data_IF_742521842278
#
_entry.id   IF_742521842278
#
_cell.length_a   1.000
_cell.length_b   1.000
_cell.length_c   1.000
_cell.angle_alpha   90.00
_cell.angle_beta   90.00
_cell.angle_gamma   90.00
#
_symmetry.space_group_name_H-M   'P 1'
#
loop_
_entity.id
_entity.type
_entity.pdbx_description
1 polymer ?
#
# COMPACT_ATOMS: atom_id res chain seq x y z
N UNK A 1 -45.90 35.60 -28.76
CA UNK A 1 -45.57 35.93 -27.67
C UNK A 1 -45.14 34.98 -26.80
N UNK A 2 -43.53 35.10 -25.72
CA UNK A 2 -42.65 34.31 -25.17
C UNK A 2 -42.66 32.85 -25.24
N UNK A 3 -41.81 32.33 -26.24
CA UNK A 3 -40.24 32.13 -25.55
C UNK A 3 -39.99 31.28 -24.61
N UNK A 4 -39.90 29.60 -24.58
CA UNK A 4 -39.51 28.74 -24.13
C UNK A 4 -37.60 29.40 -23.75
N UNK A 5 -37.26 29.57 -22.37
CA UNK A 5 -35.94 29.60 -22.17
C UNK A 5 -35.30 28.30 -21.87
N UNK A 6 -34.08 27.38 -22.62
CA UNK A 6 -33.44 26.98 -22.88
C UNK A 6 -32.58 26.87 -21.28
N UNK A 7 -32.69 25.96 -20.59
CA UNK A 7 -31.35 25.80 -19.37
C UNK A 7 -30.48 25.10 -20.18
N UNK A 8 -29.41 25.72 -19.92
CA UNK A 8 -27.91 25.74 -20.43
C UNK A 8 -27.27 24.82 -19.11
N UNK A 9 -27.09 23.76 -18.70
CA UNK A 9 -26.29 22.44 -18.34
C UNK A 9 -24.49 23.06 -18.58
N UNK A 10 -24.48 23.83 -17.71
CA UNK A 10 -22.99 23.98 -17.36
C UNK A 10 -22.60 22.78 -16.45
N UNK A 11 -22.00 21.95 -17.01
CA UNK A 11 -21.45 20.78 -17.23
C UNK A 11 -20.06 21.31 -16.23
N UNK A 12 -19.61 21.64 -15.53
CA UNK A 12 -18.56 21.54 -15.02
C UNK A 12 -17.19 20.54 -15.15
N UNK A 13 -16.63 20.94 -16.14
CA UNK A 13 -15.35 19.53 -16.26
C UNK A 13 -14.41 19.93 -14.92
N UNK A 14 -14.11 18.60 -14.29
CA UNK A 14 -13.23 18.06 -13.75
C UNK A 14 -12.00 18.37 -14.38
N UNK A 15 -10.97 18.81 -13.00
CA UNK A 15 -9.30 18.93 -14.39
C UNK A 15 -8.36 17.53 -14.31
N UNK A 16 -8.24 17.39 -15.47
CA UNK A 16 -7.51 16.07 -15.71
C UNK A 16 -6.61 16.54 -15.28
N UNK A 17 -5.97 15.08 -14.46
CA UNK A 17 -4.63 15.46 -13.77
C UNK A 17 -3.54 15.07 -14.82
N UNK A 18 -2.89 15.95 -14.96
CA UNK A 18 -1.82 16.00 -15.62
C UNK A 18 -0.34 15.12 -15.41
N UNK A 19 -0.14 13.81 -16.09
CA UNK A 19 1.29 12.89 -15.74
C UNK A 19 1.89 13.83 -15.42
N UNK A 20 2.52 13.38 -14.40
CA UNK A 20 4.12 14.10 -14.01
C UNK A 20 5.04 12.95 -14.80
N UNK A 21 5.33 13.79 -15.22
CA UNK A 21 6.99 13.29 -16.15
C UNK A 21 7.80 13.09 -14.90
N UNK A 22 7.97 13.56 -13.65
CA UNK A 22 8.66 13.55 -12.69
C UNK A 22 9.19 11.71 -12.25
N UNK A 23 10.26 11.50 -11.57
CA UNK A 23 10.53 10.28 -11.08
C UNK A 23 10.12 10.24 -9.81
N UNK A 24 9.29 9.15 -9.90
CA UNK A 24 8.61 9.17 -8.38
C UNK A 24 9.24 8.76 -7.34
N UNK A 25 9.14 9.39 -6.22
CA UNK A 25 9.79 9.54 -4.71
C UNK A 25 9.85 8.59 -4.21
N UNK A 26 10.27 8.42 -2.75
CA UNK A 26 9.94 7.15 -1.62
C UNK A 26 8.51 8.14 -1.03
N UNK A 27 8.98 9.48 -0.92
CA UNK A 27 7.97 10.42 -0.01
C UNK A 27 6.82 9.93 -0.66
N UNK A 28 6.67 10.71 -2.25
CA UNK A 28 5.33 10.28 -2.97
C UNK A 28 4.75 9.22 -2.70
N UNK A 29 5.15 8.32 -2.73
CA UNK A 29 4.76 6.70 -3.32
C UNK A 29 4.09 6.44 -1.39
N UNK A 30 4.70 6.69 -0.16
CA UNK A 30 4.43 6.60 0.91
C UNK A 30 3.28 7.39 1.48
N UNK A 31 3.35 8.56 0.78
CA UNK A 31 1.81 9.41 0.58
C UNK A 31 0.52 8.69 0.03
N UNK A 32 1.06 7.41 -0.97
CA UNK A 32 -0.17 7.52 -2.18
C UNK A 32 -0.51 6.11 -1.15
N UNK A 33 0.69 5.40 -0.47
CA UNK A 33 -0.14 4.41 0.38
C UNK A 33 -0.90 4.70 1.51
N UNK A 34 -0.67 6.02 2.19
CA UNK A 34 -1.17 6.57 3.36
C UNK A 34 -3.01 6.90 2.43
N UNK A 35 -2.84 7.45 1.37
CA UNK A 35 -4.78 7.51 0.76
C UNK A 35 -5.16 6.22 0.67
N UNK A 36 -4.23 5.12 0.61
CA UNK A 36 -4.78 3.61 0.03
C UNK A 36 -5.37 3.23 1.30
N UNK A 37 -4.55 2.99 2.04
CA UNK A 37 -5.20 2.49 3.25
C UNK A 37 -6.23 3.33 4.82
N UNK A 38 -5.81 4.66 3.79
CA UNK A 38 -7.30 5.44 5.00
C UNK A 38 -8.20 4.89 4.17
N UNK A 39 -8.44 5.07 2.75
CA UNK A 39 -9.68 4.54 1.97
C UNK A 39 -10.06 3.03 2.23
N UNK A 40 -9.18 1.94 2.77
CA UNK A 40 -9.55 1.11 3.12
C UNK A 40 -10.38 0.83 4.43
N UNK A 41 -9.78 1.77 5.62
CA UNK A 41 -10.00 1.52 6.69
C UNK A 41 -11.68 2.37 6.72
N UNK A 42 -12.03 3.65 5.95
CA UNK A 42 -13.29 4.17 5.72
C UNK A 42 -14.18 3.64 4.85
N UNK A 43 -13.96 2.43 4.64
CA UNK A 43 -14.02 1.67 3.10
C UNK A 43 -15.91 1.06 3.48
N UNK A 44 -16.79 1.67 3.09
CA UNK A 44 -18.31 1.24 2.87
C UNK A 44 -18.90 0.02 2.54
N UNK A 45 -18.22 -0.96 2.02
CA UNK A 45 -18.22 -2.23 1.16
C UNK A 45 -17.42 -3.05 1.44
N UNK A 46 -17.56 -4.46 1.50
CA UNK A 46 -16.41 -5.30 1.57
C UNK A 46 -15.04 -4.92 0.40
N UNK A 47 -16.08 -4.93 -1.18
CA UNK A 47 -15.58 -4.62 -2.26
C UNK A 47 -14.42 -3.22 -2.80
N UNK A 48 -14.88 -2.11 -1.76
CA UNK A 48 -14.24 -0.90 -1.50
C UNK A 48 -12.87 -1.37 -0.78
N UNK A 49 -13.43 -1.89 0.18
CA UNK A 49 -11.98 -2.34 1.25
C UNK A 49 -10.67 -3.36 0.32
N UNK A 50 -11.44 -4.25 -0.30
CA UNK A 50 -10.33 -5.15 -1.12
C UNK A 50 -9.72 -4.27 -2.18
N UNK A 51 -10.10 -3.75 -2.91
CA UNK A 51 -9.70 -3.02 -3.74
C UNK A 51 -8.65 -1.60 -3.47
N UNK A 52 -8.98 -0.94 -2.59
CA UNK A 52 -8.11 -0.48 -1.38
C UNK A 52 -6.86 -1.04 -0.48
N UNK A 53 -6.98 -2.27 -0.41
CA UNK A 53 -6.12 -3.15 0.23
C UNK A 53 -5.36 -3.73 -0.85
N UNK A 54 -5.49 -4.45 -1.89
CA UNK A 54 -4.90 -4.23 -2.98
C UNK A 54 -3.89 -3.08 -3.61
N UNK A 55 -4.35 -2.06 -3.78
CA UNK A 55 -3.73 -0.56 -4.21
C UNK A 55 -2.42 -0.75 -3.20
N UNK A 56 -2.91 -0.67 -1.77
CA UNK A 56 -1.89 -0.77 -0.47
C UNK A 56 -0.38 -1.41 -1.33
N UNK A 57 -1.29 -2.90 -1.22
CA UNK A 57 -0.57 -4.29 -1.80
C UNK A 57 0.61 -3.50 -2.70
N UNK A 58 0.11 -3.52 -3.60
CA UNK A 58 1.17 -3.11 -4.77
C UNK A 58 1.62 -2.11 -4.75
N UNK A 59 1.19 -1.07 -4.19
CA UNK A 59 2.35 0.12 -3.97
C UNK A 59 3.25 -0.03 -3.50
N UNK A 60 3.56 -1.21 -2.38
CA UNK A 60 4.68 -1.49 -1.75
C UNK A 60 5.51 -2.77 -2.03
N UNK A 61 5.35 -3.23 -3.01
CA UNK A 61 5.69 -4.37 -3.82
C UNK A 61 5.70 -3.76 -4.95
N UNK A 62 5.37 -3.58 -5.86
CA UNK A 62 5.22 -3.41 -7.03
C UNK A 62 5.04 -4.62 -8.02
N UNK A 63 5.80 -4.21 -9.76
CA UNK A 63 5.31 -5.30 -10.29
C UNK A 63 6.23 -6.63 -10.29
N UNK A 64 7.48 -6.13 -9.47
CA UNK A 64 8.64 -6.92 -9.35
C UNK A 64 8.04 -8.07 -8.21
N UNK A 65 7.71 -7.42 -6.77
CA UNK A 65 7.41 -7.65 -5.79
C UNK A 65 6.16 -9.35 -5.88
N UNK A 66 6.27 -9.89 -4.79
CA UNK A 66 5.12 -10.77 -4.19
C UNK A 66 4.29 -10.20 -4.22
N UNK A 67 2.75 -11.50 -4.53
CA UNK A 67 1.74 -10.71 -4.47
C UNK A 67 1.27 -9.85 -5.68
N UNK A 68 1.86 -8.76 -6.46
CA UNK A 68 1.41 -7.85 -7.10
C UNK A 68 0.52 -8.37 -8.03
N UNK A 69 -0.56 -7.48 -8.12
CA UNK A 69 -1.48 -7.83 -9.58
C UNK A 69 -2.74 -7.47 -8.79
N UNK A 70 -3.88 -7.93 -9.76
CA UNK A 70 -5.46 -7.76 -9.29
C UNK A 70 -5.84 -9.60 -8.75
N UNK A 71 -5.60 -9.02 -7.41
CA UNK A 71 -6.10 -9.79 -6.57
C UNK A 71 -7.54 -10.54 -5.86
N UNK A 72 -7.93 -8.58 -6.09
CA UNK A 72 -9.62 -9.02 -5.76
C UNK A 72 -10.28 -9.37 -7.24
N UNK A 73 -9.84 -9.78 -7.97
CA UNK A 73 -10.29 -10.17 -9.38
C UNK A 73 -11.62 -8.89 -10.05
N UNK A 74 -11.33 -7.82 -9.59
CA UNK A 74 -12.12 -6.47 -10.11
C UNK A 74 -11.60 -6.30 -12.34
N UNK A 75 -10.81 -6.79 -12.39
CA UNK A 75 -10.38 -6.67 -13.74
C UNK A 75 -8.92 -5.17 -13.45
N UNK A 76 -8.94 -4.79 -12.75
CA UNK A 76 -8.09 -3.46 -12.65
C UNK A 76 -6.85 -3.85 -11.33
N UNK A 77 -5.66 -3.41 -11.97
CA UNK A 77 -4.13 -3.28 -11.16
C UNK A 77 -4.25 -2.36 -9.81
N UNK A 78 -4.57 -2.17 -8.84
CA UNK A 78 -5.27 -0.84 -7.99
C UNK A 78 -3.34 -0.74 -7.63
N UNK A 79 -3.04 0.53 -7.75
CA UNK A 79 -1.60 0.97 -7.41
C UNK A 79 -0.46 0.22 -7.65
N UNK A 80 -1.18 -0.22 -9.54
CA UNK A 80 -0.26 -0.44 -10.45
C UNK A 80 1.01 0.51 -10.60
N UNK A 81 2.38 -0.06 -10.53
CA UNK A 81 3.80 0.96 -10.63
C UNK A 81 5.00 -0.45 -10.84
N UNK A 82 6.15 -0.01 -11.66
CA UNK A 82 6.79 -0.83 -12.22
C UNK A 82 7.95 -0.89 -10.97
N UNK A 83 7.93 0.00 -9.94
CA UNK A 83 8.93 -0.12 -8.93
C UNK A 83 8.27 -0.27 -7.54
N UNK A 84 8.40 -1.13 -6.71
CA UNK A 84 7.48 -0.69 -5.12
C UNK A 84 8.76 0.17 -4.35
N UNK A 85 7.94 0.22 -2.85
CA UNK A 85 8.86 0.29 -1.95
C UNK A 85 9.97 -0.26 -1.41
N UNK A 86 9.52 -1.38 -1.47
CA UNK A 86 10.42 -2.28 -1.31
C UNK A 86 10.77 -3.31 -2.14
N UNK A 87 12.37 -3.84 -2.53
CA UNK A 87 12.97 -4.67 -3.32
C UNK A 87 12.08 -5.60 -4.04
N UNK A 88 12.09 -5.68 -4.98
CA UNK A 88 11.56 -7.24 -5.35
C UNK A 88 12.18 -8.61 -5.53
N UNK A 89 11.56 -9.50 -6.18
CA UNK A 89 11.83 -11.03 -5.51
C UNK A 89 12.74 -11.11 -5.85
N UNK A 90 13.34 -10.66 -7.05
CA UNK A 90 14.68 -11.35 -7.76
C UNK A 90 16.22 -10.23 -7.05
N UNK A 91 16.22 -9.35 -6.24
CA UNK A 91 16.87 -8.29 -5.87
C UNK A 91 16.23 -6.81 -7.03
N UNK A 92 14.85 -6.91 -7.77
CA UNK A 92 14.68 -5.40 -8.49
C UNK A 92 14.82 -4.33 -7.43
N UNK A 93 15.67 -3.43 -7.97
CA UNK A 93 15.26 -1.91 -6.61
C UNK A 93 13.96 -1.31 -6.27
N UNK A 94 13.99 -1.66 -5.14
CA UNK A 94 12.84 -0.66 -4.61
C UNK A 94 12.76 0.79 -4.43
N UNK A 95 11.88 1.77 -4.24
CA UNK A 95 12.22 3.19 -3.86
C UNK A 95 13.14 3.41 -2.58
N UNK A 96 12.45 2.31 -1.66
CA UNK A 96 14.01 2.30 -0.16
C UNK A 96 14.97 2.03 -0.68
N UNK A 97 16.06 2.60 -0.54
CA UNK A 97 17.57 1.76 -0.66
C UNK A 97 18.44 1.87 0.48
N UNK A 98 19.43 1.11 0.64
CA UNK A 98 20.43 1.44 1.98
C UNK A 98 21.62 2.33 2.07
N UNK A 99 21.22 3.12 1.39
CA UNK A 99 21.56 4.73 1.27
C UNK A 99 20.81 5.73 1.71
N UNK A 100 19.30 5.24 2.79
CA UNK A 100 18.51 6.11 3.11
C UNK A 100 18.92 6.35 4.33
N UNK A 101 18.44 7.53 4.76
CA UNK A 101 18.70 7.92 6.61
C UNK A 101 18.59 6.54 7.49
N UNK A 102 18.98 6.47 8.28
CA UNK A 102 19.10 5.53 9.87
C UNK A 102 17.31 4.88 9.64
N UNK A 103 16.77 5.62 9.58
CA UNK A 103 15.83 4.96 9.96
C UNK A 103 14.38 4.97 9.14
N UNK A 104 14.81 5.23 7.65
CA UNK A 104 14.11 4.75 6.69
C UNK A 104 14.88 3.11 6.62
N UNK A 105 15.81 2.93 6.75
CA UNK A 105 16.81 1.81 7.11
C UNK A 105 15.78 0.98 8.45
N UNK A 106 15.90 1.22 9.28
CA UNK A 106 15.17 0.91 10.25
C UNK A 106 13.75 0.65 10.23
N UNK A 107 12.77 1.62 9.46
CA UNK A 107 11.30 1.34 10.35
C UNK A 107 11.26 0.83 8.56
N UNK A 108 11.28 1.68 7.83
CA UNK A 108 10.73 1.16 6.17
C UNK A 108 11.54 -0.10 5.45
N UNK A 109 12.67 -0.49 5.83
CA UNK A 109 13.40 -1.75 4.90
C UNK A 109 13.38 -2.80 6.16
N UNK A 110 13.41 -2.59 7.22
CA UNK A 110 13.46 -3.28 8.36
C UNK A 110 14.65 -4.10 8.40
N UNK A 111 15.99 -3.24 8.08
CA UNK A 111 17.51 -4.11 8.15
C UNK A 111 17.30 -4.53 6.55
N UNK A 112 18.63 -5.03 5.84
CA UNK A 112 19.32 -5.89 4.77
C UNK A 112 18.25 -6.43 3.58
N UNK A 113 18.68 -5.98 2.63
CA UNK A 113 17.44 -6.93 1.39
C UNK A 113 18.67 -7.09 0.78
N UNK A 114 19.94 -8.10 0.73
CA UNK A 114 20.69 -8.75 0.50
C UNK A 114 20.09 -9.99 -0.10
N UNK A 115 18.95 -10.39 0.49
CA UNK A 115 18.30 -11.54 0.32
C UNK A 115 16.68 -11.19 0.28
N UNK A 116 16.10 -10.37 -0.88
CA UNK A 116 15.05 -10.30 -0.98
C UNK A 116 13.95 -11.40 -0.95
N UNK A 117 14.04 -12.56 -1.51
CA UNK A 117 13.43 -13.62 -1.94
C UNK A 117 13.05 -14.47 -0.27
N UNK A 118 14.29 -14.07 0.71
CA UNK A 118 14.37 -14.79 2.60
C UNK A 118 13.64 -13.91 2.66
N UNK A 119 13.41 -12.60 3.04
CA UNK A 119 12.12 -11.10 3.28
C UNK A 119 11.06 -11.76 3.15
N UNK A 120 10.76 -11.96 1.78
CA UNK A 120 9.26 -12.58 0.74
C UNK A 120 8.90 -13.28 1.85
N UNK A 121 10.13 -14.55 1.94
CA UNK A 121 9.10 -16.28 2.15
C UNK A 121 8.99 -16.08 4.04
N UNK A 122 9.69 -14.51 4.61
CA UNK A 122 9.24 -14.85 6.01
C UNK A 122 7.90 -13.99 6.51
N UNK A 123 7.58 -12.98 5.15
CA UNK A 123 6.01 -12.31 4.83
C UNK A 123 5.35 -13.58 4.98
N UNK A 124 5.45 -14.68 3.87
CA UNK A 124 4.44 -15.58 3.52
C UNK A 124 4.46 -16.44 4.53
N UNK A 125 5.12 -16.87 5.06
CA UNK A 125 5.36 -17.75 6.32
C UNK A 125 4.30 -16.92 7.82
N UNK A 126 4.53 -15.87 8.03
CA UNK A 126 4.12 -15.29 8.88
C UNK A 126 2.32 -14.60 8.61
N UNK A 127 2.21 -14.84 7.10
CA UNK A 127 0.61 -14.52 6.96
C UNK A 127 0.11 -16.13 7.05
N UNK A 128 0.44 -17.19 6.43
CA UNK A 128 0.61 -18.42 6.35
C UNK A 128 0.15 -19.00 8.36
N UNK A 129 0.75 -18.68 9.34
CA UNK A 129 0.70 -19.00 10.66
C UNK A 129 -0.28 -17.84 11.59
N UNK A 130 -0.79 -16.60 10.63
CA UNK A 130 -1.18 -15.55 11.28
C UNK A 130 -2.77 -16.22 12.02
N UNK A 131 -3.27 -15.53 12.75
CA UNK A 131 -4.38 -16.58 13.68
C UNK A 131 -4.81 -15.10 14.74
N UNK A 132 -5.87 -14.87 15.07
CA UNK A 132 -6.68 -13.28 16.10
C UNK A 132 -6.21 -13.77 17.21
N UNK A 133 -5.56 -15.19 18.08
CA UNK A 133 -5.27 -15.27 19.13
C UNK A 133 -3.51 -15.15 19.18
N UNK A 134 -3.15 -15.37 18.11
CA UNK A 134 -1.60 -15.70 17.67
C UNK A 134 -1.14 -14.53 16.24
N UNK A 135 -0.79 -12.96 16.76
CA UNK A 135 -0.81 -12.07 15.51
C UNK A 135 1.17 -12.54 15.33
N UNK A 136 1.01 -13.11 13.98
CA UNK A 136 2.72 -12.98 13.86
C UNK A 136 3.60 -12.06 12.92
N UNK A 137 2.83 -10.86 12.67
CA UNK A 137 3.20 -9.80 11.72
C UNK A 137 3.96 -9.03 12.80
N UNK A 138 3.74 -8.31 14.53
CA UNK A 138 5.06 -8.13 15.04
C UNK A 138 6.57 -8.83 14.56
N UNK A 139 7.02 -9.87 14.31
CA UNK A 139 8.27 -10.28 14.13
C UNK A 139 8.62 -9.95 12.85
N UNK A 140 7.85 -9.25 12.03
CA UNK A 140 8.39 -8.88 10.35
C UNK A 140 8.87 -7.54 10.75
N UNK A 141 10.78 -7.36 10.49
CA UNK A 141 11.08 -6.04 11.27
C UNK A 141 10.74 -5.09 9.92
N UNK A 142 10.38 -4.84 8.81
CA UNK A 142 9.58 -3.93 8.14
C UNK A 142 7.55 -3.53 8.29
N UNK A 143 7.89 -2.24 8.44
CA UNK A 143 6.66 -1.98 8.69
C UNK A 143 5.72 -2.20 7.52
N UNK A 144 6.50 -1.22 5.97
CA UNK A 144 5.82 -1.63 4.83
C UNK A 144 5.46 -3.39 4.61
N UNK A 145 6.14 -4.47 4.79
CA UNK A 145 6.01 -6.01 4.40
C UNK A 145 5.04 -6.06 5.66
N UNK A 146 4.56 -5.81 6.96
CA UNK A 146 3.25 -5.84 7.76
C UNK A 146 2.37 -5.39 6.87
N UNK A 147 2.30 -3.89 6.51
CA UNK A 147 0.83 -3.49 5.65
C UNK A 147 1.21 -4.50 4.27
N UNK A 148 1.51 -5.13 3.87
CA UNK A 148 0.88 -6.59 2.80
C UNK A 148 0.79 -7.17 3.24
N UNK A 149 1.25 -7.72 4.41
CA UNK A 149 0.16 -8.65 5.74
C UNK A 149 -1.00 -8.48 5.58
N UNK A 150 -1.17 -7.29 6.20
CA UNK A 150 -2.60 -6.83 6.60
C UNK A 150 -3.11 -6.51 5.65
N UNK A 151 -3.22 -6.31 4.03
CA UNK A 151 -3.69 -6.09 2.86
C UNK A 151 -4.25 -7.81 2.64
N UNK A 152 -2.49 -8.89 2.26
CA UNK A 152 -3.30 -10.24 1.97
C UNK A 152 -4.56 -10.77 3.04
N UNK A 153 -4.11 -10.16 4.04
CA UNK A 153 -5.32 -10.83 5.01
C UNK A 153 -7.25 -10.13 4.58
N UNK A 154 -6.84 -9.28 4.28
CA UNK A 154 -8.38 -8.25 3.98
C UNK A 154 -8.79 -9.14 2.62
N UNK A 155 -8.08 -8.97 2.13
CA UNK A 155 -8.63 -9.76 0.18
C UNK A 155 -8.69 -11.17 0.27
N UNK A 156 -8.65 -12.21 1.41
CA UNK A 156 -8.70 -13.29 2.02
C UNK A 156 -10.04 -13.26 3.27
N UNK A 157 -10.91 -12.05 3.53
CA UNK A 157 -11.32 -11.75 4.26
C UNK A 157 -12.93 -11.99 3.61
N UNK A 158 -13.79 -12.28 4.07
CA UNK A 158 -15.32 -12.47 3.74
C UNK A 158 -16.13 -11.47 4.60
N UNK A 159 -15.37 -10.41 5.57
CA UNK A 159 -16.18 -9.64 6.37
C UNK A 159 -15.40 -8.14 6.45
N UNK A 160 -16.66 -7.12 5.85
CA UNK A 160 -16.13 -5.72 6.08
C UNK A 160 -15.18 -5.41 7.29
N UNK A 161 -16.31 -6.15 8.68
CA UNK A 161 -15.31 -5.38 10.25
C UNK A 161 -13.98 -6.39 10.35
N UNK A 162 -13.77 -7.21 10.28
CA UNK A 162 -12.27 -7.55 9.76
C UNK A 162 -11.42 -6.65 8.56
N UNK A 163 -11.90 -6.37 7.52
CA UNK A 163 -10.69 -5.94 6.64
C UNK A 163 -10.88 -4.80 7.30
N UNK A 164 -11.15 -3.70 8.07
CA UNK A 164 -11.84 -2.40 8.47
C UNK A 164 -10.57 -2.12 9.53
N UNK A 165 -10.52 -3.48 10.79
CA UNK A 165 -9.79 -3.87 11.74
C UNK A 165 -8.34 -4.14 11.04
N UNK A 166 -8.42 -4.66 9.95
CA UNK A 166 -6.52 -4.89 9.49
C UNK A 166 -6.27 -3.66 8.86
N UNK A 167 -7.24 -3.10 8.27
CA UNK A 167 -6.76 -1.44 7.81
C UNK A 167 -6.19 -1.00 8.77
N UNK A 168 -6.64 -0.61 10.09
CA UNK A 168 -6.29 0.49 11.33
C UNK A 168 -5.29 -0.54 11.63
N UNK A 169 -4.53 -1.53 11.80
CA UNK A 169 -2.95 -2.35 12.12
C UNK A 169 -2.26 -1.79 10.60
N UNK A 170 -3.02 -1.68 9.37
CA UNK A 170 -1.85 -1.30 8.53
C UNK A 170 -1.75 0.09 8.34
N UNK A 171 -2.82 1.03 8.52
CA UNK A 171 -2.33 2.26 9.04
C UNK A 171 -1.04 2.70 10.37
N UNK A 172 -1.63 2.03 11.43
CA UNK A 172 0.15 2.16 12.03
C UNK A 172 1.14 1.96 11.49
N UNK A 173 1.36 1.10 10.58
CA UNK A 173 2.69 1.06 9.95
C UNK A 173 2.87 1.58 8.98
N UNK A 174 1.34 2.54 8.31
CA UNK A 174 2.11 3.78 7.54
C UNK A 174 2.63 4.55 8.03
N UNK A 175 2.18 5.30 9.49
CA UNK A 175 1.98 6.00 10.30
C UNK A 175 3.73 6.04 10.88
N UNK A 176 4.55 4.56 11.09
CA UNK A 176 5.59 4.41 11.15
C UNK A 176 6.39 4.81 10.08
N UNK A 177 6.16 4.60 8.90
CA UNK A 177 6.86 4.77 7.63
C UNK A 177 7.42 6.03 7.34
N UNK A 178 6.03 6.54 7.69
CA UNK A 178 6.57 8.43 7.09
C UNK A 178 6.81 8.75 8.20
N UNK A 179 6.82 8.79 9.44
CA UNK A 179 7.85 9.08 10.65
C UNK A 179 8.73 9.07 10.62
N UNK A 180 9.60 7.66 9.94
CA UNK A 180 10.75 7.55 9.46
C UNK A 180 11.43 8.58 8.51
N UNK A 181 10.84 8.96 7.76
CA UNK A 181 11.10 10.03 6.45
C UNK A 181 10.91 11.67 7.03
N UNK A 182 10.41 11.33 7.94
CA UNK A 182 10.39 13.21 8.61
C UNK A 182 10.93 13.33 9.68
N UNK A 183 11.14 12.53 10.89
CA UNK A 183 11.29 12.86 12.34
C UNK A 183 12.58 12.24 12.42
N UNK A 184 13.58 11.25 11.82
CA UNK A 184 14.34 10.87 11.63
C UNK A 184 15.61 11.26 12.84
N UNK A 185 15.66 12.41 13.09
CA UNK A 185 16.72 13.08 13.92
C UNK A 185 16.38 14.77 14.58
N UNK A 186 14.79 14.16 14.76
CA UNK A 186 14.17 14.92 16.22
C UNK A 186 14.67 14.31 17.59
#
# INVERSE_FOLDING_TARGET
MASSADARDDAVAAPALTASTAPETLASRLARLDRAVLRWQDASTLAVAHAAAEEARNIVVGAHGPFYGDADRNGEVGGASPVGILPGLKGEAGLAGPNENRCVNADVLGGEWSNPALRWSQLENAIARWRPEANSFPSLPSHPQRVVGWASLTLGSASLDDAREYARHARLHVDFSLRALHDCDR
#
